data_IF_049149245625
#
_entry.id   IF_049149245625
#
_cell.length_a   1.000
_cell.length_b   1.000
_cell.length_c   1.000
_cell.angle_alpha   90.00
_cell.angle_beta   90.00
_cell.angle_gamma   90.00
#
_symmetry.space_group_name_H-M   'P 1'
#
loop_
_entity.id
_entity.type
_entity.pdbx_description
1 polymer ?
#
# COMPACT_ATOMS: atom_id res chain seq x y z
N UNK A 1 6.38 -16.25 -44.11
CA UNK A 1 5.74 -14.77 -43.77
C UNK A 1 4.63 -14.58 -42.49
N UNK A 2 3.95 -15.27 -41.94
CA UNK A 2 3.07 -15.68 -40.93
C UNK A 2 3.87 -14.92 -39.79
N UNK A 3 5.50 -15.18 -39.35
CA UNK A 3 5.78 -15.24 -38.19
C UNK A 3 6.44 -13.49 -38.27
N UNK A 4 6.48 -13.10 -39.49
CA UNK A 4 6.82 -11.60 -39.55
C UNK A 4 5.42 -10.73 -39.57
N UNK A 5 4.59 -10.96 -39.49
CA UNK A 5 3.30 -10.05 -39.90
C UNK A 5 2.79 -10.50 -38.37
N UNK A 6 2.50 -11.46 -37.48
CA UNK A 6 2.76 -11.49 -36.03
C UNK A 6 3.49 -10.23 -35.20
N UNK A 7 4.85 -10.21 -35.67
CA UNK A 7 5.88 -9.42 -34.90
C UNK A 7 4.93 -7.85 -35.21
N UNK A 8 4.96 -7.65 -36.72
CA UNK A 8 4.28 -6.38 -36.76
C UNK A 8 3.11 -6.18 -36.37
N UNK A 9 2.01 -7.14 -35.65
CA UNK A 9 0.85 -7.16 -35.33
C UNK A 9 1.26 -6.68 -34.26
N UNK A 10 2.14 -7.38 -33.19
CA UNK A 10 2.24 -6.75 -32.05
C UNK A 10 3.24 -5.86 -31.91
N UNK A 11 3.85 -5.16 -32.82
CA UNK A 11 4.47 -4.13 -32.76
C UNK A 11 3.44 -3.06 -32.91
N UNK A 12 2.47 -2.73 -33.81
CA UNK A 12 1.39 -2.16 -34.13
C UNK A 12 0.51 -1.82 -32.58
N UNK A 13 -0.09 -3.21 -31.94
CA UNK A 13 -0.72 -3.05 -30.76
C UNK A 13 0.35 -2.36 -29.46
N UNK A 14 1.48 -2.81 -29.52
CA UNK A 14 2.58 -2.25 -28.26
C UNK A 14 2.84 -0.87 -28.89
N UNK A 15 3.24 -0.21 -29.82
CA UNK A 15 2.87 1.21 -29.92
C UNK A 15 1.51 1.80 -29.45
N UNK A 16 0.38 1.37 -30.07
CA UNK A 16 -0.91 1.86 -29.81
C UNK A 16 -1.25 2.09 -28.50
N UNK A 17 -1.07 0.69 -28.06
CA UNK A 17 -1.10 0.78 -26.10
C UNK A 17 -0.11 1.81 -25.59
N UNK A 18 0.75 2.14 -26.02
CA UNK A 18 1.99 3.14 -25.59
C UNK A 18 1.74 4.51 -25.61
N UNK A 19 0.84 4.62 -27.02
CA UNK A 19 0.68 5.88 -27.15
C UNK A 19 -0.64 6.26 -26.93
N UNK A 20 -1.91 5.67 -26.37
CA UNK A 20 -2.99 5.52 -25.53
C UNK A 20 -3.51 6.16 -24.28
N UNK A 21 -3.52 7.29 -23.96
CA UNK A 21 -3.73 8.02 -23.14
C UNK A 21 -4.52 6.84 -21.78
N UNK A 22 -5.90 6.19 -22.17
CA UNK A 22 -6.20 5.66 -21.33
C UNK A 22 -6.14 4.10 -21.79
N UNK A 23 -5.26 3.60 -21.24
CA UNK A 23 -5.07 2.04 -21.59
C UNK A 23 -5.66 1.14 -20.24
N UNK A 24 -6.53 0.18 -20.21
CA UNK A 24 -7.83 -0.06 -19.19
C UNK A 24 -6.89 -0.78 -18.51
N UNK A 25 -5.26 -1.47 -19.03
CA UNK A 25 -4.46 -2.30 -17.78
C UNK A 25 -3.35 -1.65 -17.19
N UNK A 26 -2.81 -0.24 -17.83
CA UNK A 26 -2.49 0.54 -17.14
C UNK A 26 -3.37 1.41 -16.38
N UNK A 27 -4.41 1.45 -16.36
CA UNK A 27 -5.43 2.38 -15.48
C UNK A 27 -6.11 1.70 -14.16
N UNK A 28 -6.15 0.26 -14.81
CA UNK A 28 -6.98 -0.79 -13.62
C UNK A 28 -5.55 -0.63 -12.46
N UNK A 29 -4.33 -0.76 -12.64
CA UNK A 29 -3.33 -1.18 -12.28
C UNK A 29 -3.09 0.36 -11.27
N UNK A 30 -2.95 1.53 -11.67
CA UNK A 30 -3.07 2.19 -11.03
C UNK A 30 -4.23 2.88 -10.57
N UNK A 31 -5.38 1.93 -10.32
CA UNK A 31 -6.72 1.86 -9.17
C UNK A 31 -5.92 1.46 -8.14
N UNK A 32 -5.76 0.36 -8.54
CA UNK A 32 -5.62 -0.95 -7.64
C UNK A 32 -4.70 -0.07 -6.53
N UNK A 33 -3.42 0.57 -6.92
CA UNK A 33 -2.47 1.34 -6.00
C UNK A 33 -3.13 2.55 -5.51
N UNK A 34 -3.90 3.70 -6.07
CA UNK A 34 -4.66 4.49 -5.42
C UNK A 34 -5.50 4.08 -4.32
N UNK A 35 -6.64 2.75 -4.63
CA UNK A 35 -7.52 2.09 -3.45
C UNK A 35 -6.31 1.88 -2.15
N UNK A 36 -5.35 1.46 -2.24
CA UNK A 36 -4.65 0.59 -1.37
C UNK A 36 -3.57 2.50 -0.55
N UNK A 37 -3.62 3.50 -1.96
CA UNK A 37 -3.13 4.30 -1.07
C UNK A 37 -4.28 4.83 -0.50
N UNK A 38 -4.94 5.16 -0.74
CA UNK A 38 -6.55 5.99 -0.05
C UNK A 38 -7.04 4.78 1.00
N UNK A 39 -6.78 3.79 1.44
CA UNK A 39 -7.33 2.76 2.44
C UNK A 39 -6.03 2.95 3.44
N UNK A 40 -5.14 2.85 3.23
CA UNK A 40 -3.95 3.00 4.02
C UNK A 40 -3.46 4.27 4.60
N UNK A 41 -3.94 5.67 3.87
CA UNK A 41 -4.50 6.66 4.53
C UNK A 41 -5.50 6.62 5.69
N UNK A 42 -6.28 6.60 5.16
CA UNK A 42 -8.00 6.41 6.24
C UNK A 42 -7.30 5.64 7.87
N UNK A 43 -6.46 4.39 7.72
CA UNK A 43 -5.58 3.97 8.53
C UNK A 43 -4.93 4.64 9.24
N UNK A 44 -4.37 5.37 8.45
CA UNK A 44 -2.88 6.55 9.14
C UNK A 44 -3.62 7.61 9.81
N UNK A 45 -4.88 8.41 9.38
CA UNK A 45 -5.31 9.45 9.72
C UNK A 45 -6.10 8.84 11.57
N UNK A 46 -6.62 7.72 11.12
CA UNK A 46 -6.99 7.15 12.84
C UNK A 46 -5.85 6.92 13.72
N UNK A 47 -4.80 6.52 13.22
CA UNK A 47 -3.54 5.52 14.37
C UNK A 47 -3.08 8.03 14.89
N UNK A 48 -3.63 8.80 13.52
CA UNK A 48 -2.69 9.64 14.07
C UNK A 48 -3.78 10.50 15.10
N UNK A 49 -4.70 10.10 15.35
CA UNK A 49 -6.27 10.68 16.34
C UNK A 49 -5.43 10.19 17.27
N UNK A 50 -5.20 8.49 17.39
CA UNK A 50 -4.65 7.93 18.61
C UNK A 50 -3.92 8.55 19.58
N UNK A 51 -3.03 8.28 18.59
CA UNK A 51 -1.70 9.47 18.96
C UNK A 51 -1.86 10.58 19.90
N UNK A 52 -2.25 11.26 18.68
CA UNK A 52 -2.72 12.60 19.59
C UNK A 52 -3.42 12.51 20.75
N UNK A 53 -4.18 11.61 20.69
CA UNK A 53 -4.84 11.55 22.46
C UNK A 53 -4.11 10.96 23.67
N UNK A 54 -3.27 9.66 23.11
CA UNK A 54 -2.63 9.28 24.45
C UNK A 54 -1.03 10.26 24.69
N UNK A 55 -0.93 11.39 23.52
CA UNK A 55 -0.13 12.07 24.01
C UNK A 55 -0.16 13.13 25.18
N UNK A 56 -1.94 13.73 24.96
CA UNK A 56 -2.99 14.74 25.44
C UNK A 56 -2.84 13.78 26.77
N UNK A 57 -3.31 12.74 27.14
CA UNK A 57 -3.83 11.93 28.49
C UNK A 57 -2.39 11.83 29.22
N UNK A 58 -0.92 11.49 28.51
CA UNK A 58 -0.11 11.50 29.26
C UNK A 58 0.36 13.12 29.90
N UNK A 59 0.34 14.16 28.86
CA UNK A 59 0.87 15.43 29.34
C UNK A 59 -0.03 16.17 30.69
N UNK A 60 -1.37 15.90 30.58
CA UNK A 60 -2.34 16.15 31.82
C UNK A 60 -1.75 15.29 33.49
N UNK A 61 -1.82 14.03 32.93
CA UNK A 61 -0.55 13.21 34.46
C UNK A 61 0.18 14.13 35.08
N UNK A 62 1.51 14.57 33.85
CA UNK A 62 2.97 15.19 34.58
C UNK A 62 2.17 16.79 34.99
N UNK A 63 1.32 17.22 34.82
CA UNK A 63 0.63 18.71 35.03
C UNK A 63 0.33 18.64 36.38
N UNK A 64 -0.46 17.43 36.90
CA UNK A 64 -0.82 17.15 38.00
C UNK A 64 0.21 16.66 39.32
N UNK A 65 0.72 15.31 38.53
CA UNK A 65 2.06 14.60 39.45
C UNK A 65 3.20 16.02 40.57
N UNK A 66 3.10 16.68 39.97
CA UNK A 66 3.88 17.92 40.45
C UNK A 66 3.09 18.84 41.71
N UNK A 67 2.26 18.25 42.14
CA UNK A 67 1.62 19.49 43.03
C UNK A 67 1.22 18.15 44.36
N UNK A 68 1.36 17.09 43.62
CA UNK A 68 0.95 15.43 44.41
C UNK A 68 1.79 14.74 44.95
N UNK A 69 2.62 14.87 45.91
CA UNK A 69 3.86 14.25 45.76
C UNK A 69 3.50 12.71 46.36
N UNK A 70 3.16 11.62 45.59
CA UNK A 70 2.88 10.43 46.14
C UNK A 70 2.94 9.20 44.67
N UNK A 71 4.20 8.78 44.34
CA UNK A 71 4.17 7.68 44.01
C UNK A 71 3.60 6.48 43.15
N UNK A 72 2.85 6.82 42.49
CA UNK A 72 2.46 5.64 41.27
C UNK A 72 2.13 7.02 40.66
N UNK A 73 2.87 6.67 39.57
CA UNK A 73 2.77 6.78 37.58
C UNK A 73 1.84 5.94 36.73
N UNK A 74 0.47 5.51 37.05
CA UNK A 74 -0.57 4.98 36.13
C UNK A 74 0.09 4.79 34.80
N UNK A 75 -0.18 6.25 34.42
CA UNK A 75 -0.01 6.52 32.62
C UNK A 75 1.32 6.66 32.17
N UNK A 76 2.48 6.70 32.55
CA UNK A 76 4.06 6.32 32.24
C UNK A 76 4.10 5.08 31.69
N UNK A 77 3.58 3.67 32.03
CA UNK A 77 3.24 2.68 31.42
C UNK A 77 2.17 3.12 29.96
N UNK A 78 2.13 4.16 29.89
CA UNK A 78 1.09 3.90 28.39
C UNK A 78 2.28 3.72 26.99
N UNK A 79 3.81 4.37 27.43
CA UNK A 79 5.12 4.89 26.28
C UNK A 79 4.99 3.55 25.70
N UNK A 80 5.55 2.42 26.24
CA UNK A 80 5.72 1.17 24.92
C UNK A 80 4.12 1.29 23.73
N UNK A 81 2.99 1.42 24.31
CA UNK A 81 2.07 1.90 23.15
C UNK A 81 2.00 3.04 22.40
N UNK A 82 2.49 4.09 22.90
CA UNK A 82 2.18 5.32 22.39
C UNK A 82 3.78 5.09 20.89
N UNK A 83 4.66 4.66 21.26
CA UNK A 83 5.94 4.47 20.83
C UNK A 83 5.33 3.02 19.55
N UNK A 84 4.49 2.03 19.81
CA UNK A 84 4.37 1.35 19.25
C UNK A 84 3.21 1.79 18.28
N UNK A 85 2.31 2.63 18.20
CA UNK A 85 1.15 3.34 17.72
C UNK A 85 2.23 4.11 16.33
N UNK A 86 2.93 4.81 17.09
CA UNK A 86 3.94 6.20 16.38
C UNK A 86 4.38 5.26 14.78
N UNK A 87 5.56 4.26 15.63
CA UNK A 87 6.11 3.11 14.45
C UNK A 87 4.67 3.00 13.79
N UNK A 88 3.95 2.15 13.80
CA UNK A 88 2.96 1.47 13.09
C UNK A 88 2.68 2.75 12.12
N UNK A 89 1.92 3.85 12.86
CA UNK A 89 1.50 5.30 11.75
C UNK A 89 2.36 5.43 10.88
N UNK A 90 3.46 5.74 11.39
CA UNK A 90 4.76 5.85 10.45
C UNK A 90 5.14 4.71 9.13
N UNK A 91 4.47 3.21 9.71
CA UNK A 91 4.98 2.33 8.39
C UNK A 91 3.78 3.04 7.29
N UNK A 92 2.79 2.76 7.91
CA UNK A 92 1.19 2.90 7.07
C UNK A 92 1.54 4.18 6.41
N UNK A 93 2.06 4.90 7.10
CA UNK A 93 2.27 6.31 6.21
C UNK A 93 3.27 5.80 5.14
N UNK A 94 4.54 5.40 4.80
CA UNK A 94 5.46 5.06 3.96
C UNK A 94 4.60 4.11 3.03
N UNK A 95 3.54 2.95 3.21
CA UNK A 95 3.01 2.48 2.59
C UNK A 95 1.77 3.25 1.66
N UNK A 96 1.15 4.07 2.25
CA UNK A 96 0.76 5.01 1.39
C UNK A 96 1.30 6.08 0.85
N UNK A 97 2.42 6.39 0.75
CA UNK A 97 3.24 7.31 0.00
C UNK A 97 3.74 6.36 -1.41
N UNK A 98 4.14 5.12 -0.75
CA UNK A 98 4.85 4.40 -1.92
C UNK A 98 3.89 3.87 -3.34
N UNK A 99 2.59 3.74 -2.92
CA UNK A 99 1.40 3.10 -3.40
C UNK A 99 0.87 4.79 -4.11
N UNK A 100 0.76 5.88 -3.76
CA UNK A 100 0.46 6.92 -4.07
C UNK A 100 1.51 7.05 -5.39
N UNK A 101 2.82 7.20 -5.21
CA UNK A 101 3.81 7.23 -5.99
C UNK A 101 3.31 6.00 -7.27
N UNK A 102 3.56 4.66 -6.89
CA UNK A 102 3.76 4.02 -7.54
C UNK A 102 2.18 4.21 -8.55
N UNK A 103 0.57 4.53 -7.87
CA UNK A 103 -0.28 5.01 -9.18
C UNK A 103 0.47 6.16 -10.12
N UNK A 104 0.70 6.90 -9.44
CA UNK A 104 1.45 8.28 -10.12
C UNK A 104 1.91 7.86 -11.53
N UNK A 105 3.43 6.96 -10.98
CA UNK A 105 4.85 6.18 -12.02
C UNK A 105 4.16 5.51 -13.03
N UNK A 106 3.08 4.68 -12.40
CA UNK A 106 2.87 3.32 -13.62
C UNK A 106 2.21 4.06 -15.15
N UNK A 107 1.57 4.94 -15.37
CA UNK A 107 1.34 5.17 -16.58
C UNK A 107 3.01 5.75 -17.28
N UNK A 108 3.57 6.92 -16.93
CA UNK A 108 4.62 6.99 -17.87
C UNK A 108 6.30 5.54 -17.93
N UNK A 109 5.52 4.80 -16.41
CA UNK A 109 6.82 3.92 -16.72
C UNK A 109 6.03 2.58 -17.96
N UNK A 110 5.01 2.56 -17.51
CA UNK A 110 4.57 1.41 -18.62
C UNK A 110 4.83 1.89 -20.20
N UNK A 111 4.18 3.09 -20.14
CA UNK A 111 4.49 3.64 -21.80
C UNK A 111 5.56 3.51 -22.29
N UNK A 112 6.80 3.65 -21.66
CA UNK A 112 7.92 3.51 -22.03
C UNK A 112 8.03 2.26 -22.29
N UNK A 113 8.07 1.62 -21.13
CA UNK A 113 8.22 -0.30 -21.64
C UNK A 113 7.21 -0.50 -22.57
N UNK A 114 6.04 -0.15 -22.98
CA UNK A 114 5.29 -0.41 -24.27
C UNK A 114 6.24 0.17 -25.52
N UNK A 115 6.63 1.07 -25.47
CA UNK A 115 7.67 1.42 -26.24
C UNK A 115 8.82 1.19 -26.79
N UNK A 116 9.31 1.28 -25.94
CA UNK A 116 10.90 0.17 -26.28
C UNK A 116 10.61 -1.84 -26.37
N UNK A 117 9.17 -2.35 -26.11
CA UNK A 117 8.82 -3.53 -27.02
C UNK A 117 8.65 -3.19 -28.34
N UNK A 118 7.69 -1.82 -28.45
CA UNK A 118 7.57 -1.72 -29.85
C UNK A 118 8.70 -1.69 -30.80
N UNK A 119 10.00 -0.88 -30.51
CA UNK A 119 11.33 -0.54 -30.74
C UNK A 119 11.85 -2.61 -30.84
N UNK A 120 11.90 -2.77 -30.10
CA UNK A 120 11.97 -4.28 -30.45
C UNK A 120 11.50 -4.93 -31.08
N UNK A 121 10.23 -5.08 -31.46
CA UNK A 121 9.38 -6.20 -32.43
C UNK A 121 9.80 -5.17 -33.90
N UNK A 122 9.68 -4.22 -34.25
CA UNK A 122 10.08 -3.30 -35.26
C UNK A 122 11.69 -3.66 -35.95
N UNK A 123 12.35 -3.39 -35.25
CA UNK A 123 14.06 -4.08 -35.28
C UNK A 123 14.09 -5.94 -35.53
N UNK A 124 13.22 -6.60 -34.92
CA UNK A 124 13.04 -7.74 -35.50
C UNK A 124 12.13 -8.22 -36.73
N UNK A 125 11.05 -7.08 -36.81
CA UNK A 125 10.49 -7.40 -38.38
C UNK A 125 11.19 -6.76 -39.28
N UNK A 126 12.02 -6.03 -39.32
CA UNK A 126 12.89 -5.21 -40.19
C UNK A 126 14.34 -5.99 -40.57
N UNK A 127 14.75 -6.53 -39.51
CA UNK A 127 16.14 -6.98 -39.91
C UNK A 127 16.38 -8.64 -40.20
N UNK A 128 17.07 -8.42 -41.18
CA UNK A 128 17.30 -9.93 -42.06
C UNK A 128 18.09 -10.48 -41.66
N UNK A 129 19.03 -10.25 -40.55
CA UNK A 129 20.15 -10.94 -40.03
C UNK A 129 20.42 -10.51 -38.39
N UNK A 130 20.08 -11.98 -37.82
CA UNK A 130 19.80 -11.77 -36.25
C UNK A 130 20.46 -10.89 -35.58
N UNK A 131 19.98 -9.80 -35.06
CA UNK A 131 21.22 -8.96 -34.07
C UNK A 131 20.30 -9.81 -32.76
N UNK A 132 20.92 -10.16 -32.07
CA UNK A 132 20.59 -11.37 -31.21
C UNK A 132 20.17 -10.36 -29.62
N UNK A 133 21.35 -9.63 -29.52
CA UNK A 133 21.41 -8.94 -28.13
C UNK A 133 20.75 -8.04 -27.72
N UNK A 134 20.81 -7.13 -28.38
CA UNK A 134 20.13 -5.60 -28.12
C UNK A 134 18.46 -5.85 -28.14
N UNK A 135 17.50 -6.28 -29.21
CA UNK A 135 16.44 -6.38 -29.04
C UNK A 135 15.70 -7.24 -28.50
N UNK A 136 16.77 -8.43 -27.97
CA UNK A 136 15.96 -9.39 -26.82
C UNK A 136 16.25 -8.25 -25.95
N UNK A 137 16.94 -7.50 -25.05
CA UNK A 137 17.46 -6.55 -23.82
C UNK A 137 15.85 -5.49 -23.82
N UNK A 138 15.90 -4.79 -25.27
CA UNK A 138 14.85 -4.09 -25.08
C UNK A 138 13.12 -4.99 -25.35
N UNK A 139 13.18 -5.52 -25.78
CA UNK A 139 12.15 -6.72 -25.62
C UNK A 139 11.64 -7.01 -23.54
N UNK A 140 12.79 -7.63 -23.45
CA UNK A 140 12.42 -7.99 -22.01
C UNK A 140 12.44 -6.56 -20.73
N UNK A 141 12.93 -5.45 -20.58
CA UNK A 141 12.44 -4.38 -20.24
C UNK A 141 11.30 -3.82 -20.49
N UNK A 142 11.16 -3.86 -22.12
CA UNK A 142 9.93 -3.13 -22.40
C UNK A 142 8.73 -3.95 -21.74
N UNK A 143 9.02 -5.54 -22.30
CA UNK A 143 7.56 -6.27 -21.45
C UNK A 143 7.48 -6.03 -20.16
N UNK A 144 8.70 -6.29 -19.32
CA UNK A 144 8.51 -6.19 -17.89
C UNK A 144 7.99 -4.99 -17.41
N UNK A 145 8.48 -3.20 -17.81
CA UNK A 145 7.81 -2.60 -17.59
C UNK A 145 6.21 -2.06 -18.02
N UNK A 146 6.19 -2.32 -19.07
CA UNK A 146 4.94 -2.08 -19.78
C UNK A 146 3.89 -3.16 -19.92
N UNK A 147 4.28 -4.45 -19.67
CA UNK A 147 2.89 -5.28 -19.40
C UNK A 147 3.31 -6.34 -18.09
N UNK A 148 4.09 -6.56 -17.80
CA UNK A 148 4.40 -7.82 -16.55
C UNK A 148 4.09 -7.04 -14.89
N UNK A 149 4.46 -5.92 -15.51
CA UNK A 149 4.69 -4.76 -13.48
C UNK A 149 2.88 -4.68 -13.65
N UNK A 150 2.29 -3.71 -14.96
CA UNK A 150 1.02 -3.34 -14.44
C UNK A 150 0.14 -4.84 -14.29
N UNK A 151 0.18 -5.95 -15.18
CA UNK A 151 -0.60 -7.12 -15.19
C UNK A 151 -0.34 -8.14 -13.67
N UNK A 152 0.49 -7.59 -13.05
CA UNK A 152 0.85 -8.26 -11.85
C UNK A 152 0.11 -7.58 -11.48
N UNK A 153 -0.22 -6.01 -10.80
CA UNK A 153 -1.04 -5.23 -10.07
C UNK A 153 -2.65 -5.38 -10.62
N UNK A 154 -2.93 -5.43 -11.65
CA UNK A 154 -4.23 -5.55 -11.49
C UNK A 154 -4.56 -7.46 -11.65
N UNK A 155 -3.78 -8.58 -12.17
CA UNK A 155 -4.18 -9.79 -11.21
C UNK A 155 -4.35 -9.93 -9.71
N UNK A 156 -3.33 -8.56 -9.27
CA UNK A 156 -3.39 -8.77 -7.57
C UNK A 156 -4.54 -8.23 -6.57
N UNK A 157 -5.34 -7.69 -7.74
CA UNK A 157 -6.11 -6.56 -7.15
C UNK A 157 -7.70 -7.69 -6.59
N UNK A 158 -8.01 -8.51 -7.15
CA UNK A 158 -9.03 -9.75 -6.87
C UNK A 158 -8.50 -10.69 -6.13
N UNK A 159 -7.52 -10.83 -6.28
CA UNK A 159 -6.38 -11.98 -5.42
C UNK A 159 -6.50 -11.50 -3.88
N UNK A 160 -5.71 -10.00 -3.56
CA UNK A 160 -5.35 -9.67 -2.42
C UNK A 160 -6.93 -9.59 -1.63
N UNK A 161 -7.76 -8.88 -2.89
CA UNK A 161 -9.52 -9.05 -1.83
C UNK A 161 -9.79 -9.94 -1.42
N UNK A 162 -9.96 -10.92 -2.15
CA UNK A 162 -10.59 -11.94 -1.86
C UNK A 162 -9.91 -12.62 -0.54
N UNK A 163 -8.38 -12.50 0.05
CA UNK A 163 -7.58 -13.18 0.92
C UNK A 163 -7.23 -12.39 2.03
N UNK A 164 -7.43 -11.04 1.34
CA UNK A 164 -7.53 -10.59 3.21
C UNK A 164 -8.77 -9.39 3.17
N UNK A 165 -9.80 -9.42 3.21
CA UNK A 165 -10.90 -8.07 3.11
C UNK A 165 -11.72 -8.35 4.42
N UNK A 166 -11.91 -10.01 4.57
CA UNK A 166 -12.27 -10.29 5.90
C UNK A 166 -11.58 -9.78 6.74
N UNK A 167 -9.97 -10.04 7.08
CA UNK A 167 -8.95 -10.09 8.06
C UNK A 167 -9.15 -8.10 7.99
N UNK A 168 -8.88 -7.78 7.32
CA UNK A 168 -8.72 -6.03 7.30
C UNK A 168 -10.34 -5.94 7.84
N UNK A 169 -11.39 -6.10 7.35
CA UNK A 169 -12.48 -5.40 7.82
C UNK A 169 -12.93 -5.13 8.96
N UNK A 170 -12.69 -6.73 9.95
CA UNK A 170 -13.13 -7.32 11.08
C UNK A 170 -11.76 -6.07 12.02
N UNK A 171 -10.45 -6.23 11.80
CA UNK A 171 -9.38 -5.59 12.47
C UNK A 171 -9.68 -3.74 12.42
N UNK A 172 -10.26 -3.48 11.18
CA UNK A 172 -10.85 -2.25 11.23
C UNK A 172 -11.69 -1.81 12.81
N UNK A 173 -12.78 -3.38 11.97
CA UNK A 173 -13.95 -3.04 13.21
C UNK A 173 -13.19 -2.37 14.87
N UNK A 174 -12.76 -3.50 14.87
CA UNK A 174 -11.65 -3.67 16.06
C UNK A 174 -11.33 -2.13 16.83
N UNK A 175 -10.90 -1.43 15.77
CA UNK A 175 -9.85 -0.66 15.79
C UNK A 175 -10.61 0.72 16.01
N UNK A 176 -11.86 0.75 15.37
CA UNK A 176 -13.33 1.93 15.56
C UNK A 176 -13.46 1.62 16.78
N UNK A 177 -14.23 0.56 17.07
CA UNK A 177 -14.98 0.26 18.38
C UNK A 177 -13.79 1.06 19.32
N UNK A 178 -12.44 0.52 19.47
CA UNK A 178 -11.69 0.81 20.39
C UNK A 178 -11.85 2.75 20.58
N UNK A 179 -11.78 3.10 19.45
CA UNK A 179 -11.18 4.69 19.07
C UNK A 179 -12.34 5.53 18.94
N UNK A 180 -13.97 5.14 19.11
CA UNK A 180 -14.90 5.63 18.85
C UNK A 180 -15.20 6.70 19.49
N UNK A 181 -14.70 5.74 21.15
CA UNK A 181 -14.96 6.94 22.37
C UNK A 181 -13.49 7.84 22.10
N UNK A 182 -12.93 7.73 21.68
CA UNK A 182 -11.41 8.62 21.78
C UNK A 182 -11.51 9.95 20.46
N UNK A 183 -12.19 9.43 19.12
CA UNK A 183 -12.34 10.26 17.93
C UNK A 183 -13.56 10.88 18.09
N UNK A 184 -14.25 10.81 18.58
CA UNK A 184 -15.84 11.10 18.51
C UNK A 184 -15.63 12.96 18.35
N UNK A 185 -16.54 13.77 17.41
CA UNK A 185 -16.49 14.96 17.57
C UNK A 185 -16.58 16.19 18.85
N UNK A 186 -16.92 15.00 20.06
CA UNK A 186 -16.74 15.65 21.66
C UNK A 186 -15.32 16.01 22.03
N UNK A 187 -14.51 15.25 21.83
CA UNK A 187 -12.77 15.50 22.11
C UNK A 187 -12.68 16.90 21.26
N UNK A 188 -13.05 17.69 20.69
CA UNK A 188 -13.17 18.48 19.92
C UNK A 188 -14.18 19.89 19.45
N UNK A 189 -15.15 19.61 20.60
CA UNK A 189 -16.60 20.37 20.75
C UNK A 189 -16.31 20.96 21.90
N UNK A 190 -16.76 22.22 21.91
CA UNK A 190 -16.35 23.47 22.77
C UNK A 190 -16.46 22.70 24.15
N UNK A 191 -16.73 21.72 25.10
CA UNK A 191 -17.04 21.33 26.02
C UNK A 191 -15.28 20.43 26.07
N UNK A 192 -14.27 21.15 26.63
CA UNK A 192 -13.49 20.33 27.06
C UNK A 192 -13.67 19.38 28.05
N UNK A 193 -13.78 17.57 27.57
CA UNK A 193 -14.72 16.74 28.38
C UNK A 193 -13.61 16.77 29.85
N UNK A 194 -14.44 16.90 30.90
CA UNK A 194 -13.71 16.79 31.95
C UNK A 194 -12.51 16.29 32.36
N UNK A 195 -11.32 16.14 33.37
CA UNK A 195 -10.34 15.30 33.69
C UNK A 195 -10.60 13.99 33.95
N UNK A 196 -12.02 14.04 34.63
CA UNK A 196 -12.29 12.05 35.16
C UNK A 196 -12.93 11.97 34.03
N UNK A 197 -13.30 12.20 32.77
CA UNK A 197 -13.53 11.92 31.26
C UNK A 197 -12.45 10.96 30.88
N UNK A 198 -11.63 11.73 30.61
CA UNK A 198 -10.36 11.98 30.20
C UNK A 198 -9.45 10.47 30.97
N UNK A 199 -9.68 10.20 31.83
CA UNK A 199 -9.13 9.67 33.05
C UNK A 199 -9.75 7.85 32.44
N UNK A 200 -11.07 7.88 32.43
CA UNK A 200 -11.75 7.14 32.16
C UNK A 200 -11.63 6.00 30.76
N UNK A 201 -11.83 7.74 29.58
CA UNK A 201 -11.08 6.80 28.33
C UNK A 201 -10.19 6.03 28.17
N UNK A 202 -8.82 7.06 29.16
CA UNK A 202 -8.08 6.24 28.88
C UNK A 202 -7.46 5.22 29.27
N UNK A 203 -8.07 4.81 30.83
CA UNK A 203 -8.00 3.72 31.26
C UNK A 203 -8.93 2.39 30.49
N UNK A 204 -9.89 2.94 30.09
CA UNK A 204 -10.48 1.77 28.76
C UNK A 204 -9.35 1.45 27.80
N UNK A 205 -8.49 2.48 27.42
CA UNK A 205 -7.85 2.45 25.47
C UNK A 205 -6.60 1.45 26.27
N UNK A 206 -6.43 1.43 27.67
CA UNK A 206 -5.23 0.44 28.36
C UNK A 206 -5.86 -0.48 28.04
N UNK A 207 -7.21 -0.94 28.89
CA UNK A 207 -7.39 -2.41 28.90
C UNK A 207 -7.54 -3.07 27.69
N UNK A 208 -7.73 -2.57 26.72
CA UNK A 208 -7.47 -3.07 25.66
C UNK A 208 -6.52 -2.53 24.41
N UNK A 209 -5.61 -2.30 24.83
CA UNK A 209 -4.32 -2.32 24.41
C UNK A 209 -3.82 -3.49 23.47
N UNK A 210 -3.47 -4.38 24.15
CA UNK A 210 -3.01 -5.58 23.45
C UNK A 210 -3.83 -5.97 22.36
N UNK A 211 -5.43 -5.94 22.23
CA UNK A 211 -6.00 -6.37 21.57
C UNK A 211 -6.09 -4.97 19.86
N UNK A 212 -6.04 -4.14 20.51
CA UNK A 212 -5.61 -3.01 19.62
C UNK A 212 -4.16 -2.94 18.59
N UNK A 213 -3.32 -3.04 19.57
CA UNK A 213 -2.02 -3.06 18.68
C UNK A 213 -2.19 -4.41 17.66
N UNK A 214 -2.52 -5.44 18.15
CA UNK A 214 -2.67 -7.00 17.59
C UNK A 214 -3.46 -6.61 16.17
N UNK A 215 -5.13 -5.38 16.42
CA UNK A 215 -5.48 -5.35 14.85
C UNK A 215 -4.66 -4.25 14.60
N UNK A 216 -3.74 -3.46 14.68
CA UNK A 216 -3.11 -2.63 13.87
C UNK A 216 -2.16 -3.49 13.00
N UNK A 217 -1.14 -4.04 13.20
CA UNK A 217 -0.18 -4.83 13.45
C UNK A 217 -1.21 -6.00 11.76
N UNK A 218 -2.41 -6.40 12.03
CA UNK A 218 -3.27 -7.20 11.25
C UNK A 218 -3.45 -6.49 10.12
N UNK A 219 -3.78 -5.25 10.29
CA UNK A 219 -4.16 -4.14 8.95
C UNK A 219 -2.83 -3.64 8.46
N UNK A 220 -1.57 -3.57 8.98
CA UNK A 220 -0.55 -3.20 8.23
C UNK A 220 0.05 -4.73 7.71
N UNK A 221 -0.13 -5.48 8.14
CA UNK A 221 0.01 -6.73 7.43
C UNK A 221 -0.62 -7.14 6.34
N UNK A 222 -1.78 -6.96 6.46
CA UNK A 222 -2.65 -6.53 4.85
C UNK A 222 -2.20 -5.76 3.89
N UNK A 223 -2.12 -4.86 4.22
CA UNK A 223 -1.12 -3.57 3.09
C UNK A 223 0.23 -3.45 2.76
N UNK A 224 0.79 -4.49 3.49
CA UNK A 224 2.22 -5.11 3.23
C UNK A 224 2.19 -6.26 2.06
N UNK A 225 1.24 -7.08 2.54
CA UNK A 225 1.03 -8.28 1.56
C UNK A 225 0.34 -7.94 0.03
N UNK A 226 -0.71 -6.61 0.40
CA UNK A 226 -1.74 -6.58 -1.02
C UNK A 226 -0.49 -5.70 -1.96
N UNK A 227 0.01 -4.92 -1.06
CA UNK A 227 1.50 -4.02 -2.09
C UNK A 227 2.64 -4.99 -2.74
N UNK A 228 3.37 -5.59 -1.33
CA UNK A 228 4.55 -5.67 -1.55
C UNK A 228 4.71 -7.32 -2.17
N UNK A 229 4.52 -8.16 -1.06
CA UNK A 229 4.11 -9.30 -1.06
C UNK A 229 3.63 -10.04 -2.44
N UNK A 230 2.43 -9.72 -2.71
CA UNK A 230 1.29 -10.51 -3.74
C UNK A 230 2.01 -9.98 -4.87
N UNK A 231 2.05 -8.74 -5.26
CA UNK A 231 2.68 -8.39 -6.63
C UNK A 231 4.15 -8.52 -7.23
N UNK A 232 4.97 -9.10 -6.11
CA UNK A 232 6.56 -9.52 -6.20
C UNK A 232 5.89 -10.83 -6.75
N UNK A 233 4.87 -11.66 -5.61
CA UNK A 233 4.76 -13.29 -5.86
C UNK A 233 4.62 -13.33 -7.38
N UNK A 234 3.66 -12.81 -7.73
CA UNK A 234 3.09 -12.72 -9.01
C UNK A 234 3.96 -12.79 -10.06
N UNK A 235 4.75 -11.34 -10.11
CA UNK A 235 6.07 -10.65 -11.03
C UNK A 235 6.96 -12.04 -11.18
N UNK A 236 7.79 -12.53 -9.89
CA UNK A 236 8.47 -13.78 -9.80
C UNK A 236 7.99 -15.20 -10.49
N UNK A 237 6.78 -14.69 -10.12
CA UNK A 237 6.27 -16.33 -10.96
C UNK A 237 6.10 -16.18 -12.38
N UNK A 238 5.63 -15.15 -13.00
CA UNK A 238 5.37 -14.60 -14.35
C UNK A 238 7.39 -14.54 -15.16
N UNK A 239 8.08 -14.38 -14.02
CA UNK A 239 9.12 -14.39 -14.54
C UNK A 239 9.88 -15.67 -14.83
N UNK A 240 9.74 -16.91 -13.65
CA UNK A 240 10.42 -18.05 -13.88
C UNK A 240 9.40 -18.69 -15.07
N UNK A 241 7.98 -18.68 -15.26
CA UNK A 241 7.53 -19.19 -16.73
C UNK A 241 8.03 -18.70 -17.62
N UNK A 242 8.26 -17.50 -17.96
CA UNK A 242 8.62 -16.74 -18.97
C UNK A 242 10.39 -17.57 -19.28
N UNK A 243 10.49 -17.67 -17.95
CA UNK A 243 12.64 -18.41 -18.53
C UNK A 243 12.56 -19.85 -18.68
N UNK A 244 11.34 -20.42 -17.91
CA UNK A 244 11.02 -21.86 -18.56
C UNK A 244 10.81 -22.03 -19.72
N UNK A 245 10.24 -21.61 -20.36
CA UNK A 245 9.38 -21.24 -21.77
C UNK A 245 10.36 -20.85 -22.97
N UNK A 246 11.49 -19.82 -22.32
CA UNK A 246 12.81 -19.91 -22.68
C UNK A 246 14.16 -20.28 -23.20
N UNK A 247 13.94 -21.30 -22.06
CA UNK A 247 14.69 -22.57 -22.02
C UNK A 247 14.31 -24.00 -23.29
N UNK A 248 13.32 -24.09 -22.83
CA UNK A 248 12.46 -25.37 -23.72
C UNK A 248 12.26 -25.18 -25.07
#
# INVERSE_FOLDING_TARGET
MIRRGLLALFCVLALTAALLRDNPVVGAAQGYAADVATTAAASYVTLRTLNAFLSTAQEIEVGLSFIASGSARPLKVLEPIDDTVERIAGLVFGVMVATGVIAVALGPVSAIGLGLLSVALAVWTLSKRGHAGLPRRLAWYGGFLGLALPLALVVSEPLAGALTEGVYLRNMEVIEEITAHVGGSEALGEEEPGLTEYRQLASNLWSRADELIGALLAVLGVHIFRIFLLPLLLVGGLFVVARYYARG
#
